data_IF_030755931742
#
_entry.id   IF_030755931742
#
_cell.length_a   1.000
_cell.length_b   1.000
_cell.length_c   1.000
_cell.angle_alpha   90.00
_cell.angle_beta   90.00
_cell.angle_gamma   90.00
#
_symmetry.space_group_name_H-M   'P 1'
#
loop_
_entity.id
_entity.type
_entity.pdbx_description
1 polymer ?
#
# COMPACT_ATOMS: atom_id res chain seq x y z
N UNK A 1 -17.34 -10.79 -27.66
CA UNK A 1 -17.16 -9.34 -26.76
C UNK A 1 -17.72 -9.41 -25.69
N UNK A 2 -16.39 -8.99 -24.57
CA UNK A 2 -16.77 -8.92 -23.00
C UNK A 2 -17.76 -7.78 -22.95
N UNK A 3 -18.97 -8.41 -22.23
CA UNK A 3 -20.25 -7.52 -21.79
C UNK A 3 -19.33 -6.19 -21.11
N UNK A 4 -19.53 -5.23 -21.35
CA UNK A 4 -18.51 -3.97 -20.76
C UNK A 4 -19.83 -3.63 -19.44
N UNK A 5 -19.22 -4.41 -18.36
CA UNK A 5 -19.70 -3.97 -17.08
C UNK A 5 -20.25 -2.46 -16.47
N UNK A 6 -21.37 -2.29 -16.40
CA UNK A 6 -22.10 -1.30 -15.69
C UNK A 6 -22.20 -0.99 -14.02
N UNK A 7 -21.52 -0.53 -13.30
CA UNK A 7 -21.54 -0.09 -11.48
C UNK A 7 -22.81 0.74 -11.29
N UNK A 8 -24.02 -0.07 -10.86
CA UNK A 8 -25.10 0.48 -10.12
C UNK A 8 -25.06 1.67 -9.30
N UNK A 9 -25.54 2.14 -8.47
CA UNK A 9 -25.47 3.79 -7.60
C UNK A 9 -25.33 2.48 -6.00
N UNK A 10 -26.32 1.46 -6.29
CA UNK A 10 -26.22 0.55 -5.52
C UNK A 10 -25.19 -0.44 -4.83
N UNK A 11 -24.35 -0.77 -5.96
CA UNK A 11 -22.89 -1.32 -5.57
C UNK A 11 -21.96 -0.49 -5.42
N UNK A 12 -22.17 0.91 -5.91
CA UNK A 12 -20.93 2.11 -5.39
C UNK A 12 -21.47 1.87 -4.01
N UNK A 13 -22.39 2.32 -3.24
CA UNK A 13 -23.39 2.41 -2.13
C UNK A 13 -22.27 1.00 -1.24
N UNK A 14 -22.48 0.07 -1.47
CA UNK A 14 -21.82 -1.07 -1.31
C UNK A 14 -20.67 -1.14 -0.77
N UNK A 15 -20.03 -0.97 -1.93
CA UNK A 15 -18.18 -0.86 -1.91
C UNK A 15 -17.97 -0.17 -1.07
N UNK A 16 -18.24 1.26 -0.90
CA UNK A 16 -18.01 2.50 -0.23
C UNK A 16 -18.26 1.65 1.54
N UNK A 17 -19.19 1.21 1.88
CA UNK A 17 -19.76 0.61 3.01
C UNK A 17 -18.89 -0.88 3.41
N UNK A 18 -18.34 -1.20 2.41
CA UNK A 18 -17.15 -2.23 2.97
C UNK A 18 -16.15 -2.23 2.59
N UNK A 19 -15.19 -1.01 1.90
CA UNK A 19 -13.87 -0.86 1.59
C UNK A 19 -13.62 0.31 1.86
N UNK A 20 -14.29 1.41 2.18
CA UNK A 20 -13.86 2.61 1.71
C UNK A 20 -13.76 3.51 3.54
N UNK A 21 -12.81 3.45 4.01
CA UNK A 21 -12.60 4.13 5.12
C UNK A 21 -12.43 5.54 5.30
N UNK A 22 -11.49 5.80 4.75
CA UNK A 22 -11.31 7.28 4.32
C UNK A 22 -11.26 7.60 2.80
N UNK A 23 -11.68 8.52 2.42
CA UNK A 23 -11.72 9.16 1.24
C UNK A 23 -10.56 9.59 0.21
N UNK A 24 -9.57 9.13 0.79
CA UNK A 24 -8.04 9.38 0.49
C UNK A 24 -8.04 8.46 -0.24
N UNK A 25 -7.03 8.10 -1.63
CA UNK A 25 -7.15 7.38 -2.70
C UNK A 25 -5.80 7.47 -3.16
N UNK A 26 -5.45 6.30 -4.17
CA UNK A 26 -4.70 6.25 -4.60
C UNK A 26 -4.71 5.56 -6.36
N UNK A 27 -4.03 5.99 -7.52
CA UNK A 27 -4.91 5.50 -9.10
C UNK A 27 -3.47 4.91 -9.48
N UNK A 28 -3.70 3.36 -10.05
CA UNK A 28 -2.84 3.26 -10.76
C UNK A 28 -2.40 3.81 -12.07
N UNK A 29 -1.28 3.87 -12.79
CA UNK A 29 -1.43 4.39 -13.93
C UNK A 29 -1.77 3.67 -15.23
N UNK A 30 -2.41 4.38 -15.86
CA UNK A 30 -2.89 3.53 -17.16
C UNK A 30 -2.11 2.94 -17.74
N UNK A 31 -0.81 3.69 -18.39
CA UNK A 31 -0.09 3.05 -19.16
C UNK A 31 1.70 3.19 -18.16
N UNK A 32 2.19 1.26 -18.68
CA UNK A 32 2.81 0.67 -17.58
C UNK A 32 4.54 1.64 -18.25
N UNK A 33 5.39 1.74 -16.75
CA UNK A 33 6.86 2.27 -17.01
C UNK A 33 7.45 1.43 -18.18
N UNK A 34 8.01 2.95 -18.96
CA UNK A 34 8.43 1.61 -20.25
C UNK A 34 9.96 0.78 -20.10
N UNK A 35 10.31 1.42 -18.93
CA UNK A 35 11.41 0.18 -18.68
C UNK A 35 11.30 -1.07 -18.02
N UNK A 36 10.42 -0.71 -16.60
CA UNK A 36 10.31 -1.67 -15.70
C UNK A 36 9.14 -2.43 -15.76
N UNK A 37 8.52 -1.92 -17.27
CA UNK A 37 6.74 -2.64 -17.50
C UNK A 37 5.72 -2.35 -16.28
N UNK A 38 6.17 -1.64 -15.21
CA UNK A 38 5.01 -1.40 -14.01
C UNK A 38 3.96 -0.61 -13.70
N UNK A 39 3.10 -0.65 -13.42
CA UNK A 39 1.97 0.22 -13.10
C UNK A 39 1.95 1.48 -12.29
N UNK A 40 2.67 2.48 -11.85
CA UNK A 40 2.64 2.84 -10.70
C UNK A 40 1.37 3.58 -10.12
N UNK A 41 1.35 3.80 -8.83
CA UNK A 41 0.54 4.32 -8.11
C UNK A 41 0.67 5.68 -7.67
N UNK A 42 0.06 6.66 -7.80
CA UNK A 42 0.20 8.11 -7.37
C UNK A 42 -1.38 8.26 -7.12
N UNK A 43 -1.47 9.50 -5.83
CA UNK A 43 -2.25 10.24 -5.72
C UNK A 43 -2.83 11.42 -6.54
N UNK A 44 -4.29 10.90 -6.86
CA UNK A 44 -4.60 12.05 -7.53
C UNK A 44 -4.69 13.67 -7.32
N UNK A 45 -4.49 14.86 -8.25
CA UNK A 45 -4.18 15.96 -7.84
C UNK A 45 -4.95 16.56 -8.84
N UNK A 46 -5.78 17.62 -8.55
CA UNK A 46 -6.64 18.94 -9.50
C UNK A 46 -5.17 19.48 -10.55
N UNK A 47 -5.26 19.55 -11.64
CA UNK A 47 -4.73 19.94 -12.66
C UNK A 47 -3.83 21.07 -12.51
N UNK A 48 -2.76 21.37 -12.33
CA UNK A 48 -1.83 22.74 -11.76
C UNK A 48 -1.36 22.25 -10.57
N UNK A 49 -0.85 23.19 -9.42
CA UNK A 49 -0.41 22.77 -8.35
C UNK A 49 -1.11 22.51 -7.56
N UNK A 50 -2.17 21.51 -8.09
CA UNK A 50 -3.66 21.55 -7.16
C UNK A 50 -3.46 20.60 -6.00
N UNK A 51 -4.68 21.02 -5.36
CA UNK A 51 -5.48 20.28 -4.18
C UNK A 51 -5.55 19.11 -4.11
N UNK A 52 -5.45 18.02 -3.37
CA UNK A 52 -5.71 16.49 -3.73
C UNK A 52 -6.93 16.24 -3.89
N UNK A 53 -7.33 15.02 -4.79
CA UNK A 53 -8.45 14.52 -4.83
C UNK A 53 -8.97 13.73 -4.12
N UNK A 54 -10.28 14.05 -3.78
CA UNK A 54 -11.19 12.89 -3.00
C UNK A 54 -11.70 12.02 -3.67
N UNK A 55 -11.90 10.72 -3.06
CA UNK A 55 -12.60 9.98 -3.55
C UNK A 55 -14.32 10.02 -3.49
N UNK A 56 -14.78 10.01 -4.80
CA UNK A 56 -15.77 10.64 -5.27
C UNK A 56 -16.80 8.73 -5.63
N UNK A 57 -18.01 9.13 -5.90
CA UNK A 57 -19.13 7.68 -6.35
C UNK A 57 -18.54 7.68 -7.77
N UNK A 58 -18.53 8.62 -8.46
CA UNK A 58 -17.87 7.63 -9.79
C UNK A 58 -16.74 7.61 -9.95
N UNK A 59 -15.45 8.04 -9.53
CA UNK A 59 -14.46 7.14 -8.99
C UNK A 59 -14.21 5.72 -8.54
N UNK A 60 -15.35 5.78 -8.21
CA UNK A 60 -15.78 4.52 -7.65
C UNK A 60 -16.28 3.36 -8.74
N UNK A 61 -17.42 3.97 -9.61
CA UNK A 61 -18.15 3.50 -10.40
C UNK A 61 -16.73 3.09 -11.80
N UNK A 62 -15.83 3.97 -11.87
CA UNK A 62 -15.06 3.72 -12.89
C UNK A 62 -13.63 3.04 -12.62
N UNK A 63 -13.72 2.63 -11.22
CA UNK A 63 -12.81 0.89 -10.44
C UNK A 63 -13.73 0.02 -11.07
N UNK A 64 -14.93 0.12 -10.27
CA UNK A 64 -15.54 -1.51 -10.53
C UNK A 64 -15.82 -1.67 -11.83
N UNK A 65 -16.01 -0.74 -12.89
CA UNK A 65 -16.23 -0.93 -14.46
C UNK A 65 -14.99 -1.59 -15.38
N UNK A 66 -13.80 -1.18 -14.33
CA UNK A 66 -12.80 -1.42 -14.89
C UNK A 66 -11.72 -0.04 -15.71
N UNK A 67 -12.14 1.38 -15.90
CA UNK A 67 -11.86 1.79 -16.26
C UNK A 67 -10.49 2.94 -15.53
N UNK A 68 -10.35 2.51 -14.50
CA UNK A 68 -9.22 2.52 -13.40
C UNK A 68 -9.16 1.70 -12.65
N UNK A 69 -8.02 1.94 -11.90
CA UNK A 69 -7.70 0.90 -10.45
C UNK A 69 -7.47 1.83 -9.52
N UNK A 70 -7.93 1.78 -8.69
CA UNK A 70 -7.60 2.71 -7.17
C UNK A 70 -6.65 2.08 -6.43
N UNK A 71 -6.11 2.64 -5.62
CA UNK A 71 -5.66 1.89 -3.88
C UNK A 71 -6.24 2.35 -3.13
N UNK A 72 -7.15 2.12 -1.73
CA UNK A 72 -7.55 2.01 -0.85
C UNK A 72 -6.34 2.16 0.52
N UNK A 73 -6.92 3.50 1.34
CA UNK A 73 -6.01 3.29 2.46
C UNK A 73 -6.54 2.53 3.51
N UNK A 74 -6.13 2.02 4.66
CA UNK A 74 -6.25 1.19 5.51
C UNK A 74 -7.21 1.85 6.86
N UNK A 75 -6.01 2.84 7.24
CA UNK A 75 -6.17 3.46 8.17
C UNK A 75 -7.12 4.77 7.74
N UNK A 76 -7.86 5.57 9.01
CA UNK A 76 -8.51 7.02 9.11
C UNK A 76 -7.44 7.71 10.41
N UNK A 77 -6.98 8.26 9.62
CA UNK A 77 -5.78 9.18 10.51
C UNK A 77 -6.60 9.95 12.02
N UNK A 78 -8.18 10.28 11.46
CA UNK A 78 -9.15 10.81 12.62
C UNK A 78 -8.97 9.63 14.04
N UNK A 79 -8.87 8.85 13.81
CA UNK A 79 -8.82 7.97 14.92
C UNK A 79 -8.05 6.61 14.97
N UNK A 80 -7.19 6.30 14.34
CA UNK A 80 -6.01 5.36 13.80
C UNK A 80 -6.92 4.10 14.13
N UNK A 81 -8.00 4.05 13.50
CA UNK A 81 -9.11 2.70 13.37
C UNK A 81 -8.80 2.44 11.56
N UNK A 82 -9.69 1.18 11.13
CA UNK A 82 -9.45 0.73 10.07
C UNK A 82 -10.71 0.05 9.86
N UNK A 83 -11.33 -0.59 8.69
CA UNK A 83 -12.85 -1.19 8.80
C UNK A 83 -12.33 -2.43 7.98
N UNK A 84 -11.31 -2.63 7.72
CA UNK A 84 -10.98 -4.58 7.38
C UNK A 84 -9.34 -4.77 7.31
N UNK A 85 -9.37 -6.01 7.57
CA UNK A 85 -7.79 -6.27 7.62
C UNK A 85 -7.83 -7.08 6.26
N UNK A 86 -6.33 -6.97 5.58
CA UNK A 86 -5.67 -7.55 4.26
C UNK A 86 -4.65 -8.49 4.39
N UNK A 87 -4.55 -9.46 4.22
CA UNK A 87 -3.19 -10.25 4.37
C UNK A 87 -2.82 -10.24 2.99
N UNK A 88 -1.83 -9.81 2.24
CA UNK A 88 -1.44 -10.07 1.21
C UNK A 88 -0.56 -10.79 1.01
N UNK A 89 -0.44 -11.85 0.46
CA UNK A 89 0.30 -12.91 0.45
C UNK A 89 1.18 -12.99 -1.33
N UNK A 90 2.28 -12.52 -1.35
CA UNK A 90 2.68 -12.59 -2.95
C UNK A 90 4.18 -13.43 -3.34
N UNK A 91 4.39 -14.64 -2.72
CA UNK A 91 5.38 -15.47 -2.62
C UNK A 91 5.20 -16.97 -3.19
N UNK A 92 6.01 -17.79 -2.70
CA UNK A 92 5.93 -19.33 -3.44
C UNK A 92 5.48 -19.76 -1.95
N UNK A 93 4.55 -20.78 -2.23
CA UNK A 93 3.52 -21.25 -1.43
C UNK A 93 2.77 -20.40 -0.53
N UNK A 94 2.35 -19.11 -1.22
CA UNK A 94 1.46 -18.65 -0.59
C UNK A 94 -0.13 -18.71 -0.23
N UNK A 95 -0.45 -19.82 -1.44
CA UNK A 95 -1.70 -20.29 -1.18
C UNK A 95 -2.28 -20.70 0.24
N UNK A 96 -1.17 -22.05 0.51
CA UNK A 96 -1.20 -22.64 1.74
C UNK A 96 -1.08 -21.91 2.68
N UNK A 97 -0.67 -21.05 3.10
CA UNK A 97 -0.53 -20.21 3.82
C UNK A 97 -1.73 -19.55 4.05
N UNK A 98 -1.93 -18.60 3.41
CA UNK A 98 -3.87 -18.25 3.06
C UNK A 98 -4.22 -18.99 3.92
N UNK A 99 -4.43 -20.76 3.10
CA UNK A 99 -5.25 -21.34 3.65
C UNK A 99 -5.66 -21.94 4.80
N UNK A 100 -4.26 -21.49 5.45
CA UNK A 100 -3.44 -21.91 6.81
C UNK A 100 -4.31 -20.98 8.45
N UNK A 101 -4.29 -19.94 7.64
CA UNK A 101 -4.52 -18.43 8.23
C UNK A 101 -6.10 -18.46 8.37
N UNK A 102 -6.94 -18.85 6.97
CA UNK A 102 -8.25 -19.03 7.14
C UNK A 102 -8.66 -19.82 7.87
N UNK A 103 -8.70 -21.49 8.14
CA UNK A 103 -8.72 -22.24 8.77
C UNK A 103 -8.42 -21.73 9.83
N UNK A 104 -7.45 -21.46 10.56
CA UNK A 104 -7.73 -20.98 11.98
C UNK A 104 -8.42 -19.94 12.18
N UNK A 105 -8.31 -18.96 11.59
CA UNK A 105 -9.56 -17.92 11.76
C UNK A 105 -10.90 -18.32 11.85
N UNK A 106 -11.29 -19.49 10.74
CA UNK A 106 -12.61 -20.10 11.22
C UNK A 106 -12.88 -20.25 12.07
N UNK A 107 -11.84 -21.27 12.86
CA UNK A 107 -11.77 -21.98 14.11
C UNK A 107 -12.04 -20.63 15.36
N UNK A 108 -11.84 -19.71 15.28
CA UNK A 108 -11.80 -18.37 16.43
C UNK A 108 -13.54 -17.60 15.34
N UNK A 109 -13.93 -18.71 15.03
CA UNK A 109 -15.23 -17.72 14.36
C UNK A 109 -15.07 -16.53 13.40
N UNK A 110 -13.95 -16.50 13.00
CA UNK A 110 -13.77 -15.48 11.98
C UNK A 110 -14.10 -16.07 10.64
N UNK A 111 -14.70 -15.31 10.11
CA UNK A 111 -15.03 -15.22 8.87
C UNK A 111 -13.80 -14.74 7.87
N UNK A 112 -13.29 -14.89 6.97
CA UNK A 112 -12.85 -14.32 5.70
C UNK A 112 -12.91 -14.30 4.64
N UNK A 113 -12.57 -13.58 3.64
CA UNK A 113 -12.46 -13.98 1.93
C UNK A 113 -11.35 -13.44 0.92
N UNK A 114 -11.56 -14.95 0.59
CA UNK A 114 -10.21 -15.25 -0.01
C UNK A 114 -10.10 -14.73 -1.53
N UNK A 115 -9.39 -13.02 -1.98
CA UNK A 115 -9.42 -12.81 -2.91
C UNK A 115 -8.05 -13.49 -4.14
N UNK A 116 -8.44 -13.45 -5.07
CA UNK A 116 -7.40 -14.11 -6.27
C UNK A 116 -6.29 -13.09 -6.16
N UNK A 117 -5.26 -13.07 -6.57
CA UNK A 117 -3.85 -12.17 -7.27
C UNK A 117 -3.37 -12.79 -8.17
N UNK A 118 -2.22 -11.79 -8.87
CA UNK A 118 -1.05 -12.36 -10.12
C UNK A 118 -0.70 -13.80 -9.44
N UNK A 119 0.06 -13.73 -8.35
CA UNK A 119 1.41 -15.09 -7.58
C UNK A 119 0.96 -15.70 -6.48
N UNK A 120 -0.49 -15.54 -6.04
CA UNK A 120 -1.05 -15.50 -4.63
C UNK A 120 -2.38 -15.14 -4.22
N UNK A 121 -2.92 -14.52 -3.15
CA UNK A 121 -3.78 -13.94 -2.82
C UNK A 121 -4.32 -12.81 -1.66
N UNK A 122 -5.06 -12.35 -1.64
CA UNK A 122 -5.87 -11.69 -0.03
C UNK A 122 -6.29 -11.79 0.89
N UNK A 123 -6.25 -12.39 1.69
CA UNK A 123 -7.32 -13.15 2.63
C UNK A 123 -7.94 -11.53 3.19
N UNK A 124 -8.83 -11.11 3.02
CA UNK A 124 -9.62 -10.11 3.93
C UNK A 124 -10.57 -10.73 5.04
N UNK A 125 -10.57 -9.79 6.04
CA UNK A 125 -11.39 -9.94 7.13
C UNK A 125 -12.39 -8.07 7.28
N UNK A 126 -13.57 -8.71 7.22
CA UNK A 126 -14.22 -7.28 7.58
C UNK A 126 -14.66 -7.07 9.06
N UNK A 127 -14.77 -6.28 9.42
CA UNK A 127 -14.98 -5.35 11.02
C UNK A 127 -16.57 -5.02 10.98
N UNK A 128 -16.86 -5.30 12.41
CA UNK A 128 -18.45 -4.64 12.91
C UNK A 128 -18.28 -3.45 12.84
N UNK A 129 -17.52 -2.51 13.30
CA UNK A 129 -17.36 -1.33 13.14
C UNK A 129 -15.98 -1.03 12.66
N UNK A 130 -15.11 0.33 12.65
CA UNK A 130 -13.63 0.46 12.23
C UNK A 130 -12.97 0.10 14.01
N UNK A 131 -12.11 -0.55 13.87
CA UNK A 131 -11.39 -1.25 14.90
C UNK A 131 -9.84 -0.56 14.94
N UNK A 132 -9.11 -0.63 16.07
CA UNK A 132 -7.82 0.17 16.28
C UNK A 132 -6.91 -0.81 15.33
N UNK A 133 -6.03 0.25 14.41
CA UNK A 133 -5.45 -0.68 13.45
C UNK A 133 -4.68 -1.81 14.09
N UNK A 134 -3.75 -0.60 15.23
CA UNK A 134 -2.96 -1.90 16.30
C UNK A 134 -3.39 -3.10 16.53
N UNK A 135 -4.33 -3.57 17.41
CA UNK A 135 -4.86 -4.51 17.88
C UNK A 135 -5.48 -5.41 16.36
N UNK A 136 -6.00 -4.69 15.00
CA UNK A 136 -5.75 -5.75 14.08
C UNK A 136 -4.34 -6.41 13.95
N UNK A 137 -3.19 -5.57 13.71
CA UNK A 137 -1.85 -6.32 13.38
C UNK A 137 -1.91 -7.32 14.64
N UNK A 138 -2.05 -6.66 15.97
CA UNK A 138 -2.10 -7.84 17.06
C UNK A 138 -2.28 -9.14 16.59
N UNK A 139 -3.72 -9.14 16.17
CA UNK A 139 -4.03 -10.29 15.97
C UNK A 139 -3.81 -11.07 15.10
N UNK A 140 -3.56 -10.73 13.71
CA UNK A 140 -2.70 -11.27 12.62
C UNK A 140 -1.48 -11.90 13.00
N UNK A 141 -0.52 -10.97 13.37
CA UNK A 141 1.14 -11.44 13.81
C UNK A 141 1.09 -12.93 14.80
N UNK A 142 0.46 -12.63 15.65
CA UNK A 142 0.23 -13.97 16.99
C UNK A 142 -0.26 -14.69 15.27
N UNK A 143 -1.45 -15.02 15.21
CA UNK A 143 -1.78 -15.86 14.86
C UNK A 143 -0.94 -16.59 13.63
N UNK A 144 0.22 -15.45 13.04
CA UNK A 144 0.22 -15.73 11.72
C UNK A 144 1.92 -16.81 12.64
N UNK A 145 2.68 -16.42 14.01
CA UNK A 145 3.23 -16.51 14.69
C UNK A 145 2.93 -18.45 15.39
N UNK A 146 2.08 -18.28 15.24
CA UNK A 146 1.20 -19.58 16.30
C UNK A 146 1.45 -21.03 14.76
N UNK A 147 1.30 -20.31 13.48
CA UNK A 147 1.32 -21.19 12.33
C UNK A 147 2.22 -21.21 11.70
N UNK A 148 3.07 -20.40 12.32
CA UNK A 148 4.51 -20.52 11.59
C UNK A 148 4.75 -20.16 9.74
N UNK A 149 3.77 -18.97 9.62
CA UNK A 149 3.77 -18.17 8.47
C UNK A 149 4.39 -17.18 8.10
N UNK A 150 5.41 -17.14 7.10
CA UNK A 150 6.53 -16.08 7.23
C UNK A 150 6.07 -14.69 7.26
N UNK A 151 6.31 -14.04 7.74
CA UNK A 151 6.17 -12.55 7.46
C UNK A 151 6.88 -11.57 7.20
N UNK A 152 6.69 -10.97 6.13
CA UNK A 152 7.89 -10.08 5.05
C UNK A 152 8.38 -9.46 6.06
N UNK A 153 9.84 -9.11 6.47
CA UNK A 153 10.30 -7.16 7.03
C UNK A 153 10.68 -8.23 8.27
N UNK A 154 10.58 -9.02 9.10
CA UNK A 154 10.77 -9.79 10.03
C UNK A 154 12.10 -10.55 9.83
N UNK A 155 13.32 -10.21 9.18
CA UNK A 155 14.29 -11.13 9.07
C UNK A 155 13.95 -11.73 7.19
N UNK A 156 13.39 -12.08 7.37
CA UNK A 156 12.28 -12.87 5.73
C UNK A 156 12.36 -11.87 4.95
N UNK A 157 13.14 -12.27 3.41
CA UNK A 157 12.76 -11.50 2.36
C UNK A 157 11.67 -11.51 1.26
N UNK A 158 10.81 -13.01 1.84
CA UNK A 158 9.37 -12.76 1.65
C UNK A 158 8.59 -13.67 2.67
N UNK A 159 6.96 -13.18 2.61
CA UNK A 159 6.18 -13.79 3.77
C UNK A 159 5.00 -12.87 3.14
N UNK A 160 4.00 -13.23 4.06
CA UNK A 160 2.71 -11.79 3.86
C UNK A 160 3.15 -10.90 4.35
N UNK A 161 2.37 -9.62 4.29
CA UNK A 161 2.32 -8.82 4.17
C UNK A 161 0.77 -8.09 4.69
N UNK A 162 0.87 -7.23 6.47
CA UNK A 162 -0.58 -7.38 7.12
C UNK A 162 -0.97 -5.82 6.59
N UNK A 163 -2.47 -5.68 6.24
CA UNK A 163 -2.78 -4.14 5.68
C UNK A 163 -4.04 -4.24 7.21
N UNK A 164 -3.80 -3.19 7.93
CA UNK A 164 -2.80 -2.06 7.95
C UNK A 164 -1.83 -2.60 8.06
N UNK A 165 -0.75 -1.74 7.62
CA UNK A 165 0.61 -2.15 7.83
C UNK A 165 1.77 -1.27 9.36
N UNK A 166 0.61 -0.14 9.34
CA UNK A 166 1.20 0.92 10.74
C UNK A 166 0.16 0.30 12.15
N UNK A 167 0.58 0.77 13.04
CA UNK A 167 -0.47 0.86 13.79
C UNK A 167 -1.01 1.84 14.33
N UNK A 168 -0.36 3.03 13.84
CA UNK A 168 -0.66 4.61 13.76
C UNK A 168 -0.23 5.50 12.64
N UNK A 169 -1.16 6.62 11.93
CA UNK A 169 -0.23 7.26 10.92
C UNK A 169 -0.08 8.85 11.78
N UNK A 170 0.94 9.63 11.53
CA UNK A 170 0.55 10.94 11.88
C UNK A 170 -0.16 11.69 10.92
N UNK A 171 -0.26 13.00 12.15
CA UNK A 171 -1.39 13.80 10.81
C UNK A 171 -0.37 13.99 9.30
N UNK A 172 -1.38 14.26 8.63
CA UNK A 172 -0.75 14.43 7.16
C UNK A 172 0.00 13.27 6.67
N UNK A 173 0.02 11.91 7.38
CA UNK A 173 0.75 10.96 6.97
C UNK A 173 -0.84 10.13 6.01
N UNK A 174 -0.17 9.48 4.82
CA UNK A 174 -1.14 8.43 4.39
C UNK A 174 -1.38 7.40 4.49
N UNK A 175 0.01 6.54 4.81
CA UNK A 175 0.35 4.82 5.06
C UNK A 175 0.65 4.00 3.73
N UNK A 176 -0.15 3.05 4.01
CA UNK A 176 -0.07 2.45 2.88
C UNK A 176 -1.08 2.30 2.04
N UNK A 177 -1.54 1.83 0.97
CA UNK A 177 -2.75 1.92 0.57
C UNK A 177 -2.11 0.37 -0.24
N UNK A 178 -3.65 -0.77 -0.61
CA UNK A 178 -3.46 -1.36 -1.18
C UNK A 178 -4.54 -1.89 -2.30
N UNK A 179 -4.42 -2.54 -3.65
CA UNK A 179 -5.57 -2.38 -4.59
C UNK A 179 -6.81 -2.32 -3.99
N UNK A 180 -7.45 -2.01 -4.36
CA UNK A 180 -8.90 -1.95 -4.30
C UNK A 180 -9.59 -3.75 -4.88
N UNK A 181 -10.27 -4.18 -4.35
CA UNK A 181 -11.03 -5.27 -4.99
C UNK A 181 -11.64 -5.41 -5.74
N UNK A 182 -12.03 -5.98 -6.73
CA UNK A 182 -13.54 -6.01 -7.51
C UNK A 182 -13.18 -4.74 -8.95
N UNK A 183 -11.97 -4.45 -8.82
CA UNK A 183 -11.31 -3.40 -10.10
C UNK A 183 -10.43 -4.71 -11.14
N UNK A 184 -10.34 -3.70 -12.17
CA UNK A 184 -9.70 -4.40 -13.26
C UNK A 184 -7.69 -4.28 -12.94
N UNK A 185 -6.80 -5.55 -12.40
CA UNK A 185 -5.38 -4.99 -12.52
C UNK A 185 -5.04 -4.94 -13.63
N UNK A 186 -4.43 -3.44 -13.92
CA UNK A 186 -3.55 -3.40 -14.87
C UNK A 186 -2.49 -3.80 -16.10
N UNK A 187 -1.68 -4.74 -14.74
CA UNK A 187 -0.89 -5.45 -15.18
C UNK A 187 -0.92 -7.00 -15.62
N UNK A 188 -1.95 -7.45 -15.24
CA UNK A 188 -2.59 -8.82 -15.86
C UNK A 188 -3.70 -8.46 -16.92
N UNK A 189 -4.53 -7.40 -17.13
CA UNK A 189 -5.55 -7.02 -17.60
C UNK A 189 -6.47 -7.44 -17.42
N UNK A 190 -7.41 -8.39 -16.11
CA UNK A 190 -7.98 -8.84 -15.69
C UNK A 190 -8.55 -8.68 -14.19
N UNK A 191 -9.84 -8.96 -13.94
CA UNK A 191 -10.75 -8.24 -12.51
C UNK A 191 -10.16 -9.59 -11.72
N UNK A 192 -9.64 -9.80 -10.79
CA UNK A 192 -9.39 -11.29 -9.60
C UNK A 192 -10.76 -10.99 -8.90
N UNK A 193 -11.39 -11.96 -8.71
CA UNK A 193 -12.74 -12.57 -8.02
C UNK A 193 -12.25 -12.95 -6.40
N UNK A 194 -13.57 -12.87 -5.40
CA UNK A 194 -13.39 -13.79 -4.58
C UNK A 194 -13.81 -14.58 -4.85
N UNK A 195 -13.26 -16.23 -3.99
CA UNK A 195 -13.93 -17.62 -4.36
C UNK A 195 -14.79 -17.66 -3.14
N UNK A 196 -15.64 -18.51 -3.46
CA UNK A 196 -17.11 -18.70 -2.83
C UNK A 196 -17.96 -18.15 -3.64
N UNK A 197 -18.58 -17.35 -4.34
CA UNK A 197 -19.32 -16.67 -5.36
C UNK A 197 -18.97 -16.35 -6.96
N UNK A 198 -20.15 -16.12 -7.18
CA UNK A 198 -20.00 -16.07 -8.75
C UNK A 198 -19.39 -14.64 -9.44
N UNK A 199 -18.98 -15.01 -10.66
CA UNK A 199 -17.62 -13.73 -11.63
C UNK A 199 -18.99 -12.77 -12.04
N UNK A 200 -19.77 -12.02 -10.98
CA UNK A 200 -20.49 -10.89 -11.02
C UNK A 200 -20.19 -9.61 -10.10
N UNK A 201 -20.53 -8.93 -10.78
CA UNK A 201 -19.82 -7.60 -9.21
C UNK A 201 -21.18 -7.91 -8.08
N UNK A 202 -22.16 -8.15 -8.41
CA UNK A 202 -23.59 -7.79 -7.62
C UNK A 202 -23.29 -9.56 -7.07
N UNK A 203 -22.70 -10.57 -7.38
CA UNK A 203 -22.69 -11.61 -6.18
C UNK A 203 -21.58 -11.65 -5.46
N UNK A 204 -20.57 -11.02 -5.86
CA UNK A 204 -19.09 -11.04 -5.02
C UNK A 204 -19.60 -9.58 -3.62
N UNK A 205 -20.33 -8.29 -4.39
CA UNK A 205 -20.62 -8.00 -3.12
C UNK A 205 -21.68 -8.86 -2.09
N UNK A 206 -22.83 -9.29 -2.58
CA UNK A 206 -23.59 -9.91 -1.59
C UNK A 206 -23.10 -11.21 -1.00
N UNK A 207 -21.86 -11.86 -1.48
CA UNK A 207 -21.61 -12.65 -0.49
C UNK A 207 -20.51 -12.16 0.46
N UNK A 208 -19.81 -10.90 0.04
CA UNK A 208 -18.61 -10.45 1.21
C UNK A 208 -19.56 -9.39 2.08
N UNK A 209 -20.76 -9.22 1.67
CA UNK A 209 -22.08 -8.66 3.09
C UNK A 209 -22.37 -9.77 3.81
N UNK A 210 -22.32 -10.55 3.30
CA UNK A 210 -22.93 -11.90 4.03
C UNK A 210 -21.97 -12.41 5.50
N UNK A 211 -20.69 -12.52 4.79
CA UNK A 211 -19.85 -12.77 6.56
C UNK A 211 -19.59 -11.86 7.16
N UNK A 212 -19.65 -12.87 8.25
CA UNK A 212 -19.71 -12.14 9.57
C UNK A 212 -18.74 -11.40 9.71
N UNK A 213 -19.01 -10.24 10.63
CA UNK A 213 -18.18 -9.24 10.66
C UNK A 213 -17.60 -9.75 12.57
N UNK A 214 -16.13 -9.28 12.45
CA UNK A 214 -14.99 -9.35 13.40
C UNK A 214 -15.66 -8.24 14.47
N UNK A 215 -15.78 -8.36 15.56
CA UNK A 215 -16.77 -7.43 16.81
C UNK A 215 -14.95 -6.63 17.37
N UNK A 216 -15.61 -5.55 18.03
CA UNK A 216 -13.98 -5.16 19.47
C UNK A 216 -14.07 -5.95 20.56
N UNK A 217 -15.09 -5.91 20.58
CA UNK A 217 -15.35 -7.78 21.92
C UNK A 217 -14.56 -8.94 21.59
N UNK A 218 -14.57 -9.08 20.04
CA UNK A 218 -13.98 -10.41 19.87
C UNK A 218 -12.48 -10.07 19.55
N UNK A 219 -12.28 -8.96 19.06
CA UNK A 219 -11.06 -8.53 18.84
C UNK A 219 -9.88 -8.23 20.51
N UNK A 220 -10.70 -8.01 21.17
CA UNK A 220 -9.86 -7.58 22.67
C UNK A 220 -9.62 -8.81 23.15
N UNK A 221 -10.30 -9.92 22.79
CA UNK A 221 -10.41 -11.24 23.49
C UNK A 221 -9.07 -11.73 23.08
N UNK A 222 -9.04 -11.60 21.72
CA UNK A 222 -7.91 -12.36 20.86
C UNK A 222 -6.75 -11.53 21.04
N UNK A 223 -6.73 -10.50 21.49
CA UNK A 223 -5.27 -9.98 21.73
C UNK A 223 -4.98 -9.31 23.21
N UNK A 224 -5.28 -10.29 24.32
CA UNK A 224 -5.53 -9.45 25.28
C UNK A 224 -4.33 -10.47 25.78
N UNK A 225 -3.48 -9.44 26.75
CA UNK A 225 -2.25 -10.18 27.50
C UNK A 225 -1.11 -10.11 25.93
N UNK A 226 -1.49 -10.34 24.73
CA UNK A 226 -0.57 -10.48 23.71
C UNK A 226 -0.07 -9.16 23.09
N UNK A 227 1.41 -8.92 22.52
CA UNK A 227 1.52 -7.62 21.95
C UNK A 227 1.95 -8.10 20.69
N UNK A 228 2.41 -7.44 19.54
CA UNK A 228 3.34 -7.63 18.41
C UNK A 228 4.55 -8.22 18.87
N UNK A 229 5.41 -8.96 18.25
CA UNK A 229 5.92 -9.53 17.97
C UNK A 229 7.86 -8.69 18.23
N UNK A 230 8.09 -8.88 18.73
CA UNK A 230 8.99 -7.73 18.66
C UNK A 230 10.23 -7.15 17.44
N UNK A 231 10.25 -8.70 16.51
CA UNK A 231 10.79 -8.07 15.30
C UNK A 231 10.07 -7.53 14.40
N UNK A 232 8.89 -6.87 14.54
CA UNK A 232 7.77 -6.46 14.13
C UNK A 232 8.03 -4.45 14.55
N UNK A 233 8.17 -4.84 15.79
CA UNK A 233 8.00 -3.67 16.53
C UNK A 233 9.78 -2.91 16.26
N UNK A 234 10.35 -3.42 16.15
CA UNK A 234 12.02 -2.90 15.67
C UNK A 234 11.75 -2.80 13.81
N UNK A 235 11.36 -3.59 13.43
CA UNK A 235 10.95 -2.80 12.00
C UNK A 235 10.23 -1.14 11.99
N UNK A 236 9.05 -1.03 12.55
CA UNK A 236 8.38 0.23 12.57
C UNK A 236 9.64 1.19 13.58
N UNK A 237 10.21 0.67 14.33
CA UNK A 237 10.85 1.77 14.96
C UNK A 237 12.19 2.17 14.14
N UNK A 238 12.67 0.91 13.17
CA UNK A 238 14.16 0.96 12.19
C UNK A 238 13.28 2.69 11.17
N UNK A 239 13.65 3.71 11.41
CA UNK A 239 14.05 4.39 10.78
C UNK A 239 15.54 3.79 11.03
N UNK A 240 16.64 4.07 9.80
CA UNK A 240 17.59 3.16 9.55
C UNK A 240 18.31 4.14 10.68
N UNK A 241 18.79 3.30 11.83
CA UNK A 241 19.92 4.16 13.06
C UNK A 241 20.90 4.29 11.65
N UNK A 242 21.47 5.56 11.77
CA UNK A 242 22.63 5.78 11.48
C UNK A 242 23.85 4.76 12.45
N UNK A 243 24.25 3.94 11.79
CA UNK A 243 25.26 3.01 12.57
C UNK A 243 26.55 4.08 12.49
N UNK A 244 26.75 4.48 13.35
CA UNK A 244 28.31 5.07 13.96
C UNK A 244 29.35 4.63 12.82
N UNK A 245 29.49 3.76 11.99
CA UNK A 245 30.35 3.20 10.93
C UNK A 245 31.16 4.49 10.44
N UNK A 246 30.55 5.88 10.50
CA UNK A 246 31.34 6.76 9.25
C UNK A 246 31.70 8.05 10.63
N UNK A 247 31.96 7.85 11.58
CA UNK A 247 32.66 9.15 12.19
C UNK A 247 34.08 9.55 11.93
N UNK A 248 34.84 9.24 10.82
CA UNK A 248 35.55 9.77 10.61
C UNK A 248 36.36 10.05 9.09
N UNK A 249 34.89 9.79 8.29
CA UNK A 249 35.53 9.74 6.79
C UNK A 249 34.50 11.13 6.28
N UNK A 250 35.33 11.82 4.72
CA UNK A 250 34.67 12.89 4.43
C UNK A 250 33.26 12.59 4.26
N UNK A 251 32.51 14.44 4.02
CA UNK A 251 30.96 14.45 4.32
C UNK A 251 30.64 14.01 2.88
N UNK A 252 29.69 12.64 3.14
CA UNK A 252 29.48 11.86 2.25
C UNK A 252 27.92 12.67 1.39
N UNK A 253 27.90 12.41 -0.09
CA UNK A 253 27.16 13.44 -0.97
C UNK A 253 25.44 12.90 -0.41
N UNK A 254 24.58 14.32 -0.03
CA UNK A 254 23.80 14.87 0.13
C UNK A 254 22.71 15.65 -1.00
N UNK A 255 21.96 14.87 -1.27
CA UNK A 255 21.40 15.56 -2.68
C UNK A 255 20.61 16.92 -2.53
N UNK A 256 19.98 17.17 -0.97
CA UNK A 256 19.52 18.32 -0.39
C UNK A 256 20.23 19.65 -0.82
N UNK A 257 21.53 19.36 -0.61
CA UNK A 257 22.85 20.63 -0.90
C UNK A 257 22.95 21.14 -2.17
N UNK A 258 21.92 20.23 -3.37
CA UNK A 258 22.18 20.29 -4.69
C UNK A 258 21.02 20.74 -5.24
N UNK A 259 19.53 20.97 -4.39
CA UNK A 259 18.18 20.72 -5.01
C UNK A 259 17.44 22.14 -4.24
N UNK A 260 16.61 22.48 -4.89
CA UNK A 260 15.88 23.75 -4.26
C UNK A 260 14.92 23.64 -3.23
N UNK A 261 13.98 24.71 -2.90
CA UNK A 261 13.00 24.36 -2.35
C UNK A 261 12.10 23.71 -2.22
N UNK A 262 12.35 22.81 -0.79
CA UNK A 262 11.93 21.27 -0.49
C UNK A 262 10.48 21.91 -0.08
N UNK A 263 9.15 20.88 -0.18
CA UNK A 263 8.36 20.73 1.29
C UNK A 263 7.91 19.52 1.57
N UNK A 264 7.64 19.42 2.50
CA UNK A 264 7.16 18.24 3.26
C UNK A 264 5.90 17.71 2.77
N UNK A 265 5.88 16.13 2.63
CA UNK A 265 4.67 15.27 2.07
C UNK A 265 5.20 13.86 2.09
N UNK A 266 4.17 13.59 3.59
CA UNK A 266 4.05 12.58 4.25
C UNK A 266 6.23 12.47 5.20
N UNK A 267 6.62 11.31 4.31
CA UNK A 267 8.04 10.77 4.95
C UNK A 267 9.21 11.61 3.90
N UNK A 268 8.45 12.43 3.17
CA UNK A 268 9.40 12.73 2.19
C UNK A 268 9.73 14.37 1.73
N UNK A 269 10.29 14.95 2.00
CA UNK A 269 11.03 16.90 1.15
C UNK A 269 10.86 16.21 -0.30
N UNK A 270 9.68 17.12 -0.86
CA UNK A 270 9.54 17.31 -1.82
C UNK A 270 10.10 18.54 -3.13
N UNK A 271 10.79 17.90 -3.72
CA UNK A 271 11.09 19.39 -4.49
C UNK A 271 11.22 18.90 -6.18
N UNK A 272 11.89 19.73 -6.88
CA UNK A 272 12.20 19.54 -8.40
C UNK A 272 12.96 18.54 -8.35
N UNK A 273 12.74 17.70 -9.53
CA UNK A 273 14.45 16.92 -9.95
C UNK A 273 14.78 17.87 -10.87
N UNK A 274 15.93 17.69 -10.97
CA UNK A 274 17.34 17.87 -11.91
C UNK A 274 16.96 17.70 -12.87
N UNK A 275 17.47 16.29 -13.52
CA UNK A 275 17.03 15.58 -14.19
C UNK A 275 16.15 15.91 -15.19
N UNK A 276 15.07 16.17 -14.36
CA UNK A 276 13.49 16.50 -15.26
C UNK A 276 13.20 17.70 -15.58
N UNK A 277 13.91 18.74 -14.63
CA UNK A 277 13.97 20.27 -14.56
C UNK A 277 14.70 20.28 -16.86
N UNK A 278 15.98 19.46 -16.50
CA UNK A 278 16.64 20.42 -17.87
C UNK A 278 16.28 19.83 -18.87
N UNK A 279 14.71 18.15 -18.79
CA UNK A 279 14.49 18.10 -19.95
C UNK A 279 12.78 18.77 -20.04
N UNK A 280 12.52 19.75 -19.42
CA UNK A 280 11.05 20.64 -19.06
C UNK A 280 10.39 19.90 -18.60
N UNK A 281 10.63 18.47 -17.98
CA UNK A 281 9.27 17.08 -17.69
C UNK A 281 9.16 17.22 -16.18
N UNK A 282 9.66 18.52 -15.67
CA UNK A 282 9.00 18.45 -14.00
C UNK A 282 8.67 20.01 -14.32
N UNK A 283 7.45 20.26 -14.18
CA UNK A 283 7.05 21.84 -14.28
C UNK A 283 6.25 21.88 -13.21
N UNK A 284 5.99 20.94 -12.25
CA UNK A 284 5.21 21.40 -10.82
C UNK A 284 6.34 21.17 -9.79
N UNK A 285 7.51 21.03 -9.96
CA UNK A 285 8.89 20.62 -9.12
C UNK A 285 8.29 20.17 -8.32
N UNK A 286 7.88 18.56 -8.47
CA UNK A 286 7.65 17.79 -7.51
C UNK A 286 7.69 16.65 -7.86
N UNK A 287 8.69 16.01 -8.93
CA UNK A 287 8.98 14.89 -8.94
C UNK A 287 10.24 14.22 -8.00
N UNK A 288 11.23 14.65 -7.46
CA UNK A 288 12.36 14.41 -6.85
C UNK A 288 11.45 14.28 -5.04
N UNK A 289 11.46 12.86 -5.22
CA UNK A 289 11.28 12.66 -3.20
C UNK A 289 12.44 12.32 -2.49
N UNK A 290 12.54 12.85 -1.55
CA UNK A 290 13.65 12.42 -0.99
C UNK A 290 13.52 12.66 0.88
N UNK A 291 14.03 11.42 1.13
CA UNK A 291 13.35 10.58 2.72
C UNK A 291 13.87 11.61 3.77
N UNK A 292 12.96 12.34 4.11
CA UNK A 292 13.93 13.10 5.99
C UNK A 292 14.44 12.49 6.66
N UNK A 293 14.01 11.05 7.05
CA UNK A 293 14.86 10.41 8.08
C UNK A 293 16.34 10.50 7.36
N UNK A 294 16.48 9.88 5.98
CA UNK A 294 17.67 9.53 5.13
C UNK A 294 17.90 10.59 3.91
N UNK A 295 18.58 11.61 3.86
CA UNK A 295 18.44 11.89 2.47
C UNK A 295 19.18 11.26 1.49
N UNK A 296 20.06 10.27 2.05
CA UNK A 296 21.11 9.21 1.07
C UNK A 296 19.82 8.34 -0.39
N UNK A 297 18.78 8.40 0.66
CA UNK A 297 17.36 7.45 -0.44
C UNK A 297 16.58 8.97 -0.68
N UNK A 298 16.71 8.95 -2.32
CA UNK A 298 15.88 9.71 -3.25
C UNK A 298 15.27 9.06 -4.13
N UNK A 299 14.10 9.41 -5.03
CA UNK A 299 13.93 8.75 -6.41
C UNK A 299 13.08 9.75 -6.91
N UNK A 300 12.84 9.82 -8.39
CA UNK A 300 12.27 10.66 -9.49
C UNK A 300 11.03 10.04 -9.62
N UNK A 301 9.71 10.52 -8.90
CA UNK A 301 8.50 9.63 -9.55
C UNK A 301 8.16 9.93 -10.92
N UNK A 302 8.67 10.41 -12.04
CA UNK A 302 8.81 10.64 -13.61
C UNK A 302 9.78 9.32 -14.09
N UNK A 303 10.83 8.90 -12.82
CA UNK A 303 11.52 7.71 -13.76
C UNK A 303 13.19 7.87 -14.00
N UNK A 304 13.75 9.27 -13.32
CA UNK A 304 14.91 9.41 -13.57
C UNK A 304 15.35 8.51 -12.48
N UNK A 305 16.41 7.99 -13.17
CA UNK A 305 17.52 7.36 -12.25
C UNK A 305 18.44 8.21 -11.84
N UNK A 306 19.14 7.29 -10.58
CA UNK A 306 20.13 8.29 -9.94
C UNK A 306 21.10 8.88 -10.53
N UNK A 307 21.77 7.92 -11.70
CA UNK A 307 22.67 8.27 -12.00
C UNK A 307 22.62 9.80 -13.20
N UNK A 308 21.23 9.57 -13.81
CA UNK A 308 20.69 10.94 -14.20
C UNK A 308 20.41 12.32 -13.45
N UNK A 309 20.13 11.96 -12.49
CA UNK A 309 19.89 13.07 -11.60
C UNK A 309 21.53 13.52 -10.61
N UNK A 310 22.10 12.60 -10.57
CA UNK A 310 23.60 13.25 -9.96
C UNK A 310 24.33 13.74 -11.26
N UNK A 311 24.15 13.04 -12.37
CA UNK A 311 25.29 13.93 -13.68
C UNK A 311 24.23 15.22 -13.85
N UNK A 312 22.75 15.20 -13.66
CA UNK A 312 22.33 16.79 -13.71
C UNK A 312 22.78 17.96 -12.73
N UNK A 313 23.16 17.70 -11.76
CA UNK A 313 23.78 18.69 -10.58
C UNK A 313 25.74 18.45 -10.75
N UNK A 314 26.03 18.17 -11.81
CA UNK A 314 27.54 17.87 -12.12
C UNK A 314 28.18 17.31 -10.56
N UNK A 315 27.44 16.16 -10.06
CA UNK A 315 27.93 15.07 -9.47
C UNK A 315 27.81 13.53 -9.75
N UNK A 316 28.34 13.35 -11.11
CA UNK A 316 28.40 11.72 -11.37
C UNK A 316 28.35 10.97 -10.64
N UNK A 317 27.92 9.91 -10.28
CA UNK A 317 28.03 8.47 -9.75
C UNK A 317 29.22 7.79 -10.28
N UNK A 318 30.61 7.96 -9.87
CA UNK A 318 31.67 6.80 -10.60
C UNK A 318 31.63 5.76 -9.83
N UNK A 319 30.77 5.06 -11.35
CA UNK A 319 30.93 3.58 -11.79
C UNK A 319 32.43 2.94 -11.75
N UNK A 320 33.03 2.33 -10.12
CA UNK A 320 34.60 2.01 -10.17
C UNK A 320 33.95 0.36 -11.43
N UNK A 321 34.22 0.26 -12.30
CA UNK A 321 34.40 -1.39 -13.20
C UNK A 321 35.35 -1.59 -12.32
N UNK A 322 35.16 -2.81 -11.65
CA UNK A 322 35.73 -3.57 -11.19
C UNK A 322 35.99 -5.23 -12.45
N UNK A 323 37.34 -4.84 -13.29
CA UNK A 323 38.31 -5.35 -13.84
C UNK A 323 38.33 -6.96 -13.57
#
# INVERSE_FOLDING_TARGET
MSRRVIATAELVKQYIALFVNRRAYTVQSLRPDPESGRHYYYRPKEKGAGAPLWLTDQTISAHLEGRMTLGLYAINPSNQRCKWVAIDADYRNAMDDLIKLQYQLTTDRVDSALEMSRRGGHLWIFLAAPLLARQCRIYIYDLAGRLGVPVKGTGLADGIEVFPKHDSIATGAFGNAIRGPLGIHRGAGRRFWFYGADYTLEAQIEFLKRLRKLSEEELDRFTAGTDLPAEVLQTVSAAPKLKDQYAGSKPMFCILDYVGKTRVVGKNYVTRCPSCAQTGHDRGGDNLAVLVSDPRFYLCWAGCTKEMIRAAIGRPIVVRQTA
#
